data_IF_092185193683
#
_entry.id   IF_092185193683
#
_cell.length_a   1.000
_cell.length_b   1.000
_cell.length_c   1.000
_cell.angle_alpha   90.00
_cell.angle_beta   90.00
_cell.angle_gamma   90.00
#
_symmetry.space_group_name_H-M   'P 1'
#
loop_
_entity.id
_entity.type
_entity.pdbx_description
1 polymer ?
#
# COMPACT_ATOMS: atom_id res chain seq x y z
N UNK A 1 23.81 -59.77 -78.50
CA UNK A 1 25.11 -60.06 -78.03
C UNK A 1 25.44 -59.72 -76.63
N UNK A 2 24.81 -60.09 -75.39
CA UNK A 2 24.74 -59.10 -74.14
C UNK A 2 26.24 -58.97 -74.00
N UNK A 3 26.64 -57.69 -73.90
CA UNK A 3 28.19 -57.80 -72.82
C UNK A 3 28.02 -57.96 -71.04
N UNK A 4 28.45 -58.78 -71.17
CA UNK A 4 28.58 -59.05 -69.09
C UNK A 4 28.80 -57.21 -68.39
N UNK A 5 28.33 -56.85 -67.82
CA UNK A 5 28.61 -56.15 -66.73
C UNK A 5 29.31 -56.58 -65.91
N UNK A 6 30.85 -56.75 -65.54
CA UNK A 6 30.93 -57.53 -64.51
C UNK A 6 30.69 -56.21 -62.95
N UNK A 7 30.44 -56.97 -62.48
CA UNK A 7 30.22 -55.58 -61.33
C UNK A 7 31.49 -56.42 -60.09
N UNK A 8 32.60 -55.62 -60.22
CA UNK A 8 34.06 -55.85 -59.26
C UNK A 8 33.01 -55.36 -57.78
N UNK A 9 32.37 -56.93 -57.50
CA UNK A 9 32.78 -56.18 -55.94
C UNK A 9 34.34 -56.07 -55.52
N UNK A 10 34.59 -54.97 -54.75
CA UNK A 10 35.78 -54.71 -54.42
C UNK A 10 35.59 -54.63 -52.85
N UNK A 11 35.81 -55.99 -52.69
CA UNK A 11 36.12 -56.33 -51.05
C UNK A 11 37.33 -56.10 -51.04
N UNK A 12 37.79 -54.72 -50.50
CA UNK A 12 38.95 -54.62 -49.73
C UNK A 12 38.53 -54.94 -47.95
N UNK A 13 38.82 -55.81 -47.78
CA UNK A 13 38.74 -56.41 -46.09
C UNK A 13 40.23 -56.09 -46.11
N UNK A 14 40.29 -55.18 -45.81
CA UNK A 14 41.40 -54.55 -45.09
C UNK A 14 40.88 -54.75 -43.49
N UNK A 15 40.86 -55.56 -42.40
CA UNK A 15 40.45 -55.52 -41.20
C UNK A 15 41.09 -54.37 -40.37
N UNK A 16 40.14 -53.40 -39.53
CA UNK A 16 40.62 -52.29 -38.88
C UNK A 16 42.08 -52.28 -37.88
N UNK A 17 43.10 -51.57 -38.16
CA UNK A 17 44.12 -52.05 -37.31
C UNK A 17 43.47 -51.42 -36.24
N UNK A 18 44.38 -52.47 -34.87
CA UNK A 18 44.16 -52.02 -33.48
C UNK A 18 44.25 -50.57 -33.30
N UNK A 19 44.49 -49.85 -34.05
CA UNK A 19 45.42 -48.79 -33.67
C UNK A 19 44.20 -47.31 -34.04
N UNK A 20 43.81 -47.83 -34.86
CA UNK A 20 42.96 -47.32 -35.67
C UNK A 20 41.56 -47.18 -34.71
N UNK A 21 41.29 -48.70 -34.24
CA UNK A 21 40.37 -48.91 -33.15
C UNK A 21 40.38 -47.93 -31.76
N UNK A 22 41.43 -47.78 -31.62
CA UNK A 22 42.12 -47.08 -30.31
C UNK A 22 41.77 -45.37 -30.87
N UNK A 23 42.63 -45.37 -31.99
CA UNK A 23 41.69 -43.81 -31.68
C UNK A 23 40.51 -43.30 -32.33
N UNK A 24 39.96 -43.93 -32.94
CA UNK A 24 38.56 -44.16 -32.76
C UNK A 24 37.12 -43.92 -31.35
N UNK A 25 38.00 -44.90 -30.49
CA UNK A 25 37.44 -45.01 -29.03
C UNK A 25 37.98 -43.56 -28.38
N UNK A 26 39.09 -43.34 -28.70
CA UNK A 26 39.93 -41.99 -27.79
C UNK A 26 38.90 -40.68 -28.62
N UNK A 27 38.57 -40.77 -29.77
CA UNK A 27 37.93 -39.38 -30.31
C UNK A 27 36.53 -39.67 -29.76
N UNK A 28 35.94 -40.53 -29.38
CA UNK A 28 34.41 -41.11 -29.01
C UNK A 28 33.78 -40.27 -27.67
N UNK A 29 35.55 -40.78 -26.92
CA UNK A 29 35.33 -40.40 -25.90
C UNK A 29 35.30 -39.07 -25.32
N UNK A 30 36.14 -38.56 -25.65
CA UNK A 30 36.61 -37.14 -26.02
C UNK A 30 35.28 -36.40 -26.56
N UNK A 31 34.31 -36.72 -27.61
CA UNK A 31 33.45 -36.02 -27.81
C UNK A 31 31.94 -36.40 -26.77
N UNK A 32 32.46 -37.49 -25.79
CA UNK A 32 31.14 -38.09 -24.88
C UNK A 32 31.09 -36.91 -23.93
N UNK A 33 32.75 -36.91 -23.60
CA UNK A 33 32.67 -35.92 -22.43
C UNK A 33 32.58 -34.58 -22.84
N UNK A 34 32.78 -34.11 -23.89
CA UNK A 34 32.75 -32.00 -24.35
C UNK A 34 31.38 -32.51 -24.33
N UNK A 35 30.13 -33.32 -24.66
CA UNK A 35 29.04 -33.49 -25.05
C UNK A 35 28.21 -33.76 -23.49
N UNK A 36 28.60 -34.38 -22.44
CA UNK A 36 28.28 -34.39 -21.08
C UNK A 36 28.37 -33.23 -20.16
N UNK A 37 29.54 -32.40 -20.56
CA UNK A 37 30.15 -31.24 -20.34
C UNK A 37 28.89 -29.63 -20.94
N UNK A 38 28.68 -30.27 -22.13
CA UNK A 38 27.89 -29.29 -22.76
C UNK A 38 26.42 -29.20 -22.22
N UNK A 39 26.11 -30.33 -21.97
CA UNK A 39 24.19 -30.78 -21.56
C UNK A 39 24.73 -29.98 -20.19
N UNK A 40 25.33 -30.51 -19.29
CA UNK A 40 25.44 -30.53 -17.88
C UNK A 40 25.72 -28.87 -17.56
N UNK A 41 26.13 -28.08 -18.48
CA UNK A 41 26.11 -26.42 -18.38
C UNK A 41 25.50 -25.81 -18.60
N UNK A 42 24.93 -26.76 -19.79
CA UNK A 42 23.53 -26.37 -20.10
C UNK A 42 21.87 -26.16 -19.22
N UNK A 43 22.26 -27.21 -18.51
CA UNK A 43 21.05 -28.03 -17.56
C UNK A 43 20.97 -27.06 -16.47
N UNK A 44 22.53 -26.60 -15.65
CA UNK A 44 22.94 -25.90 -14.54
C UNK A 44 22.67 -24.15 -14.86
N UNK A 45 23.19 -23.91 -16.15
CA UNK A 45 22.78 -22.64 -16.59
C UNK A 45 21.18 -21.90 -16.46
N UNK A 46 20.63 -23.06 -16.90
CA UNK A 46 18.93 -23.04 -17.15
C UNK A 46 18.44 -23.23 -15.79
N UNK A 47 18.94 -23.54 -15.10
CA UNK A 47 18.24 -23.98 -13.21
C UNK A 47 18.42 -22.73 -13.27
N UNK A 48 19.34 -21.96 -12.81
CA UNK A 48 20.07 -21.08 -12.29
C UNK A 48 19.53 -19.81 -12.54
N UNK A 49 18.84 -19.85 -14.01
CA UNK A 49 18.39 -18.55 -14.40
C UNK A 49 16.92 -18.53 -14.03
N UNK A 50 16.25 -19.78 -14.53
CA UNK A 50 15.07 -19.75 -13.83
C UNK A 50 15.02 -19.54 -12.07
N UNK A 51 15.69 -19.73 -11.54
CA UNK A 51 16.06 -19.53 -10.41
C UNK A 51 16.03 -17.89 -9.63
N UNK A 52 16.71 -17.27 -10.32
CA UNK A 52 16.98 -15.84 -10.37
C UNK A 52 15.60 -15.40 -10.84
N UNK A 53 15.37 -15.56 -12.41
CA UNK A 53 14.14 -14.98 -12.74
C UNK A 53 12.94 -14.99 -11.56
N UNK A 54 12.71 -16.35 -11.05
CA UNK A 54 11.73 -16.33 -10.15
C UNK A 54 11.44 -16.16 -8.58
N UNK A 55 13.00 -15.45 -8.42
CA UNK A 55 13.34 -14.76 -7.32
C UNK A 55 12.95 -13.29 -7.60
N UNK A 56 13.21 -12.27 -8.57
CA UNK A 56 13.47 -11.30 -9.21
C UNK A 56 11.97 -10.69 -9.15
N UNK A 57 11.11 -12.07 -9.74
CA UNK A 57 9.51 -11.35 -9.88
C UNK A 57 8.70 -11.72 -8.58
N UNK A 58 9.16 -12.37 -8.15
CA UNK A 58 8.54 -12.26 -6.64
C UNK A 58 8.95 -11.05 -5.72
N UNK A 59 9.74 -10.55 -5.92
CA UNK A 59 10.39 -9.21 -5.52
C UNK A 59 9.32 -8.50 -6.15
N UNK A 60 9.48 -8.15 -7.35
CA UNK A 60 8.97 -6.77 -7.43
C UNK A 60 7.41 -7.07 -7.78
N UNK A 61 6.45 -8.09 -7.64
CA UNK A 61 5.57 -8.58 -7.08
C UNK A 61 5.21 -8.22 -5.76
N UNK A 62 6.05 -8.38 -5.28
CA UNK A 62 6.02 -7.66 -3.36
C UNK A 62 6.13 -6.56 -3.46
N UNK A 63 6.96 -5.43 -4.18
CA UNK A 63 6.87 -4.34 -4.25
C UNK A 63 5.81 -3.39 -4.72
N UNK A 64 5.30 -4.15 -5.97
CA UNK A 64 4.23 -3.48 -6.38
C UNK A 64 2.85 -3.68 -5.99
N UNK A 65 2.67 -4.35 -5.14
CA UNK A 65 1.78 -4.95 -4.09
C UNK A 65 1.63 -3.83 -3.01
N UNK A 66 3.10 -3.54 -2.59
CA UNK A 66 3.38 -2.45 -1.54
C UNK A 66 2.79 -1.29 -1.83
N UNK A 67 3.62 -0.71 -3.39
CA UNK A 67 2.77 0.25 -3.87
C UNK A 67 1.22 0.44 -4.07
N UNK A 68 0.89 -0.67 -4.95
CA UNK A 68 -0.56 -0.34 -4.71
C UNK A 68 -1.27 -0.55 -3.74
N UNK A 69 -1.24 -1.09 -2.33
CA UNK A 69 -1.86 -0.85 -1.06
C UNK A 69 -1.57 0.90 -0.65
N UNK A 70 -0.28 1.32 -0.77
CA UNK A 70 0.21 2.42 0.03
C UNK A 70 -0.65 3.73 -0.71
N UNK A 71 -0.41 3.64 -2.59
CA UNK A 71 -1.03 4.74 -3.34
C UNK A 71 -2.57 4.87 -2.78
N UNK A 72 -3.57 3.60 -2.74
CA UNK A 72 -4.90 3.73 -2.27
C UNK A 72 -4.85 3.85 -1.03
N UNK A 73 -4.05 4.18 0.24
CA UNK A 73 -4.27 4.52 1.85
C UNK A 73 -5.99 5.13 1.91
N UNK A 74 -6.73 4.91 2.57
CA UNK A 74 -7.86 5.54 2.44
C UNK A 74 -8.00 6.40 4.09
N UNK A 75 -7.82 7.33 4.04
CA UNK A 75 -8.58 8.21 5.52
C UNK A 75 -9.22 9.77 4.80
N UNK A 76 -10.67 9.18 5.38
CA UNK A 76 -11.43 11.10 5.30
C UNK A 76 -10.50 11.91 5.38
N UNK A 77 -9.53 12.14 6.29
CA UNK A 77 -8.81 13.30 6.48
C UNK A 77 -7.81 13.82 5.46
N UNK A 78 -7.94 12.96 3.90
CA UNK A 78 -7.30 13.68 2.88
C UNK A 78 -7.84 14.35 2.26
N UNK A 79 -9.04 14.98 2.71
CA UNK A 79 -10.00 15.65 1.55
C UNK A 79 -11.27 16.03 3.01
N UNK A 80 -11.57 16.29 4.27
CA UNK A 80 -11.83 16.50 5.38
C UNK A 80 -11.22 16.70 6.35
N UNK A 81 -11.45 17.72 7.41
CA UNK A 81 -11.19 18.01 8.85
C UNK A 81 -12.14 17.03 9.83
N UNK A 82 -11.45 17.10 10.83
CA UNK A 82 -12.04 16.33 12.24
C UNK A 82 -12.97 16.81 12.04
N UNK A 83 -14.41 16.23 13.31
CA UNK A 83 -15.64 16.53 14.02
C UNK A 83 -15.29 17.90 14.84
N UNK A 84 -14.05 17.73 15.20
CA UNK A 84 -13.53 17.89 16.24
C UNK A 84 -12.96 19.56 16.22
N UNK A 85 -12.00 19.24 15.13
CA UNK A 85 -12.21 20.94 14.00
C UNK A 85 -13.10 21.55 13.86
N UNK A 86 -13.77 21.14 13.24
CA UNK A 86 -15.29 21.74 12.89
C UNK A 86 -16.10 22.52 13.75
N UNK A 87 -16.41 21.82 14.92
CA UNK A 87 -17.35 22.27 16.21
C UNK A 87 -16.25 23.32 16.77
N UNK A 88 -15.20 23.52 16.73
CA UNK A 88 -14.29 24.53 17.26
C UNK A 88 -14.08 25.88 15.79
N UNK A 89 -14.11 25.84 14.40
CA UNK A 89 -13.98 26.86 14.17
C UNK A 89 -15.56 27.22 13.93
N UNK A 90 -16.40 26.56 14.46
CA UNK A 90 -17.76 27.26 14.15
C UNK A 90 -17.90 27.56 15.35
N UNK A 91 -17.88 27.60 16.57
CA UNK A 91 -17.28 28.30 18.13
C UNK A 91 -17.11 29.59 17.66
N UNK A 92 -15.61 29.42 16.95
CA UNK A 92 -15.19 31.10 16.94
C UNK A 92 -15.76 32.19 15.96
N UNK A 93 -16.44 30.92 15.11
CA UNK A 93 -16.98 32.46 14.26
C UNK A 93 -18.20 32.81 14.62
N UNK A 94 -19.16 32.42 15.54
CA UNK A 94 -20.16 32.68 15.93
C UNK A 94 -19.67 33.26 17.35
N UNK A 95 -18.93 33.08 18.00
CA UNK A 95 -18.11 34.50 19.35
C UNK A 95 -17.81 35.71 18.56
N UNK A 96 -17.38 35.83 16.99
CA UNK A 96 -17.12 37.11 16.61
C UNK A 96 -18.21 37.74 15.83
N UNK A 97 -19.49 37.25 15.88
CA UNK A 97 -20.65 38.02 15.18
C UNK A 97 -21.58 38.61 16.62
N UNK A 98 -20.59 38.03 17.84
CA UNK A 98 -21.65 38.79 19.22
C UNK A 98 -21.23 39.91 19.51
N UNK A 99 -19.76 40.37 19.41
CA UNK A 99 -19.33 41.51 19.80
C UNK A 99 -20.11 42.99 19.38
N UNK A 100 -21.44 42.95 18.85
CA UNK A 100 -22.08 44.03 19.23
C UNK A 100 -23.08 43.95 19.61
N UNK A 101 -23.37 43.55 20.84
CA UNK A 101 -25.09 43.61 21.27
C UNK A 101 -24.82 43.33 22.84
N UNK A 102 -24.69 44.83 23.24
CA UNK A 102 -25.06 45.11 24.98
C UNK A 102 -26.01 44.01 25.57
N UNK A 103 -26.61 43.73 26.07
CA UNK A 103 -27.52 43.13 27.16
C UNK A 103 -28.42 42.05 26.68
N UNK A 104 -27.79 40.73 27.07
CA UNK A 104 -28.80 40.43 27.84
C UNK A 104 -27.87 38.73 28.15
N UNK A 105 -27.91 38.53 29.11
CA UNK A 105 -27.52 37.30 30.19
C UNK A 105 -29.14 36.74 30.42
N UNK A 106 -29.14 35.83 29.32
CA UNK A 106 -30.26 34.32 29.69
C UNK A 106 -29.06 33.14 29.07
N UNK A 107 -29.27 32.76 30.21
CA UNK A 107 -28.72 31.19 29.99
C UNK A 107 -29.81 30.13 29.26
N UNK A 108 -29.69 30.81 27.81
CA UNK A 108 -30.43 29.77 27.03
C UNK A 108 -29.59 28.49 26.51
N UNK A 109 -29.23 27.31 27.34
CA UNK A 109 -28.70 25.84 26.74
C UNK A 109 -29.22 25.98 25.56
N UNK A 110 -28.81 26.34 24.15
CA UNK A 110 -28.95 26.38 22.87
C UNK A 110 -28.27 24.24 22.50
N UNK A 111 -28.70 23.93 22.94
CA UNK A 111 -28.83 22.40 22.76
C UNK A 111 -29.46 22.35 21.50
N UNK A 112 -29.31 22.92 20.23
CA UNK A 112 -30.07 22.73 18.81
C UNK A 112 -29.10 22.01 18.39
N UNK A 113 -29.24 21.05 17.91
CA UNK A 113 -28.51 19.73 17.00
C UNK A 113 -27.41 19.13 17.33
N UNK A 114 -27.94 18.49 18.69
CA UNK A 114 -26.62 17.54 19.08
C UNK A 114 -27.15 16.18 19.43
N UNK A 115 -28.52 16.02 18.48
CA UNK A 115 -29.11 14.66 19.15
C UNK A 115 -28.62 13.62 17.75
N UNK A 116 -27.97 13.90 16.95
CA UNK A 116 -27.59 13.22 16.39
C UNK A 116 -26.38 12.40 16.82
N UNK A 117 -26.77 11.47 18.18
CA UNK A 117 -25.88 10.39 18.74
C UNK A 117 -24.57 10.32 19.10
N UNK A 118 -24.55 10.85 20.26
CA UNK A 118 -23.45 10.91 21.34
C UNK A 118 -22.48 9.29 21.58
N UNK A 119 -23.73 8.26 21.14
CA UNK A 119 -23.58 7.04 21.71
C UNK A 119 -22.19 6.91 20.35
N UNK A 120 -22.46 6.81 19.02
CA UNK A 120 -21.70 6.51 17.75
C UNK A 120 -20.57 7.25 17.74
N UNK A 121 -20.64 8.49 18.64
CA UNK A 121 -19.65 9.30 18.70
C UNK A 121 -18.39 8.67 19.45
N UNK A 122 -18.81 8.05 20.52
CA UNK A 122 -18.48 7.32 21.68
C UNK A 122 -17.52 6.14 20.81
N UNK A 123 -18.10 5.48 20.30
CA UNK A 123 -17.87 4.31 19.86
C UNK A 123 -16.22 4.42 18.61
N UNK A 124 -16.64 5.11 18.30
CA UNK A 124 -15.13 5.53 17.49
C UNK A 124 -14.07 6.41 18.50
N UNK A 125 -14.46 7.34 19.10
CA UNK A 125 -13.14 7.70 19.91
C UNK A 125 -12.58 6.89 20.72
N UNK A 126 -13.22 6.08 21.17
CA UNK A 126 -12.29 5.05 22.07
C UNK A 126 -12.13 4.20 21.22
N UNK A 127 -11.71 4.13 20.12
CA UNK A 127 -11.34 2.67 19.34
C UNK A 127 -9.54 2.68 18.86
N UNK A 128 -9.10 1.04 18.95
CA UNK A 128 -8.33 1.26 18.58
C UNK A 128 -8.12 1.53 17.23
N UNK A 129 -8.44 1.18 16.80
CA UNK A 129 -8.42 1.09 15.02
C UNK A 129 -9.05 2.56 14.46
N UNK A 130 -9.95 3.90 15.49
CA UNK A 130 -10.72 4.52 14.47
C UNK A 130 -10.28 5.80 15.75
N UNK A 131 -9.66 6.81 15.12
CA UNK A 131 -9.57 8.23 15.51
C UNK A 131 -10.31 9.03 16.03
N UNK A 132 -12.21 8.95 15.59
CA UNK A 132 -13.15 9.51 15.82
C UNK A 132 -13.59 9.63 14.14
N UNK A 133 -14.29 10.64 14.22
CA UNK A 133 -15.47 10.89 13.21
C UNK A 133 -14.78 12.53 12.45
N UNK A 134 -15.21 12.37 11.55
CA UNK A 134 -14.54 13.67 10.36
C UNK A 134 -15.98 14.22 10.40
N UNK A 135 -15.62 15.56 10.11
CA UNK A 135 -17.28 16.55 9.85
C UNK A 135 -17.72 15.98 8.92
N UNK A 136 -18.01 14.83 7.79
CA UNK A 136 -19.04 14.82 7.52
C UNK A 136 -19.84 13.27 8.62
N UNK A 137 -19.31 13.01 9.29
CA UNK A 137 -19.76 11.67 10.11
C UNK A 137 -19.20 10.55 9.76
N UNK A 138 -17.90 10.38 9.19
CA UNK A 138 -17.20 9.19 8.97
C UNK A 138 -16.38 9.02 9.59
N UNK A 139 -15.88 7.43 10.10
CA UNK A 139 -15.43 7.00 10.83
C UNK A 139 -13.68 6.95 10.13
N UNK A 140 -13.03 7.73 11.39
CA UNK A 140 -11.26 7.96 10.78
C UNK A 140 -10.94 7.25 10.98
N UNK A 141 -10.03 5.99 10.28
CA UNK A 141 -9.08 4.68 9.92
C UNK A 141 -7.75 4.89 10.91
N UNK A 142 -7.56 4.60 11.60
CA UNK A 142 -6.25 5.30 12.32
C UNK A 142 -5.02 4.58 11.93
N UNK A 143 -3.79 4.84 11.33
CA UNK A 143 -2.69 4.92 10.95
C UNK A 143 -1.67 4.25 12.19
N UNK A 144 -1.21 2.64 11.97
CA UNK A 144 -0.70 2.30 13.29
C UNK A 144 0.71 1.93 12.46
N UNK A 145 1.90 2.23 13.50
CA UNK A 145 3.32 2.08 12.95
C UNK A 145 4.04 1.85 14.22
N UNK A 146 3.59 0.88 15.23
CA UNK A 146 3.92 0.61 16.24
C UNK A 146 5.39 0.20 16.88
N UNK A 147 5.85 -1.04 15.17
CA UNK A 147 7.17 -0.98 14.59
C UNK A 147 7.98 -0.46 13.53
N UNK A 148 9.01 -0.55 13.75
CA UNK A 148 9.75 0.27 12.32
C UNK A 148 9.44 -0.80 11.06
N UNK A 149 9.24 -2.16 11.39
CA UNK A 149 8.81 -3.16 10.40
C UNK A 149 7.03 -3.62 10.34
N UNK A 150 6.34 -2.70 11.19
CA UNK A 150 4.94 -3.05 10.90
C UNK A 150 4.21 -1.84 10.27
N UNK A 151 2.63 -1.21 10.12
CA UNK A 151 2.05 -0.76 9.36
C UNK A 151 0.81 -1.24 9.77
N UNK A 152 -0.06 -0.49 10.19
CA UNK A 152 -1.53 -1.07 9.81
C UNK A 152 -2.15 0.15 9.16
N UNK A 153 -3.15 0.08 8.30
CA UNK A 153 -4.08 0.82 7.53
C UNK A 153 -5.04 0.14 7.04
N UNK A 154 -6.25 1.31 6.42
CA UNK A 154 -6.95 1.10 5.61
C UNK A 154 -6.60 1.35 4.30
N UNK A 155 -7.39 0.77 3.63
CA UNK A 155 -6.63 1.15 1.77
C UNK A 155 -8.30 0.82 0.83
N UNK A 156 -8.63 1.57 0.01
CA UNK A 156 -9.40 1.39 -0.73
C UNK A 156 -8.97 0.14 -2.32
N UNK A 157 -7.79 -0.17 -1.98
CA UNK A 157 -7.07 -0.98 -3.13
C UNK A 157 -8.18 -2.98 -3.02
N UNK A 158 -8.93 -2.55 -2.19
CA UNK A 158 -9.91 -3.91 -2.39
C UNK A 158 -10.75 -3.61 -3.45
N UNK A 159 -10.77 -4.90 -4.03
CA UNK A 159 -11.95 -5.73 -5.02
C UNK A 159 -12.75 -6.45 -4.39
N UNK A 160 -14.29 -6.68 -4.17
CA UNK A 160 -14.85 -7.33 -4.14
C UNK A 160 -15.55 -8.55 -5.30
N UNK A 161 -15.35 -10.23 -4.67
CA UNK A 161 -14.79 -10.49 -6.18
C UNK A 161 -16.63 -11.28 -6.54
N UNK A 162 -17.77 -10.91 -5.32
CA UNK A 162 -19.00 -11.64 -5.29
C UNK A 162 -19.79 -10.56 -5.45
N UNK A 163 -21.37 -10.23 -6.01
CA UNK A 163 -21.80 -8.87 -6.00
C UNK A 163 -22.77 -8.99 -4.54
N UNK A 164 -22.62 -10.16 -3.87
CA UNK A 164 -23.50 -10.68 -2.79
C UNK A 164 -22.46 -11.21 -1.55
N UNK A 165 -21.27 -10.94 -1.28
CA UNK A 165 -20.64 -10.98 -0.57
C UNK A 165 -20.54 -9.53 0.67
N UNK A 166 -20.28 -10.56 1.79
CA UNK A 166 -20.29 -9.31 2.94
C UNK A 166 -18.58 -8.62 3.00
N UNK A 167 -18.09 -8.71 1.52
CA UNK A 167 -16.72 -8.36 2.03
C UNK A 167 -17.10 -6.75 1.21
N UNK A 168 -16.23 -6.23 1.87
CA UNK A 168 -16.28 -4.09 1.51
C UNK A 168 -15.41 -4.10 -0.32
N UNK A 169 -15.36 -3.03 -0.61
CA UNK A 169 -13.96 -2.31 -1.09
C UNK A 169 -13.27 -2.04 -0.70
N UNK A 170 -13.58 -1.82 0.56
CA UNK A 170 -12.31 -1.28 1.63
C UNK A 170 -11.45 -2.24 2.09
N UNK A 171 -10.26 -2.51 2.58
CA UNK A 171 -9.89 -3.47 3.56
C UNK A 171 -8.48 -2.50 4.69
N UNK A 172 -8.13 -3.64 5.91
CA UNK A 172 -7.82 -3.50 6.69
C UNK A 172 -6.27 -4.10 6.05
N UNK A 173 -5.27 -3.44 6.45
CA UNK A 173 -3.75 -4.36 5.70
C UNK A 173 -3.13 -4.14 6.91
N UNK A 174 -2.42 -5.27 7.54
CA UNK A 174 -1.33 -5.07 8.34
C UNK A 174 0.07 -5.83 7.45
N UNK A 175 1.33 -4.70 7.45
CA UNK A 175 2.43 -5.22 6.93
C UNK A 175 2.90 -5.75 8.10
N UNK A 176 3.95 -6.73 8.02
CA UNK A 176 4.62 -6.86 9.69
C UNK A 176 5.76 -7.76 8.86
N UNK A 177 7.15 -7.29 9.63
CA UNK A 177 8.33 -8.10 9.55
C UNK A 177 8.12 -9.59 10.74
N UNK A 178 8.25 -10.76 10.39
CA UNK A 178 8.48 -11.76 11.02
C UNK A 178 9.82 -12.12 10.89
N UNK A 179 10.29 -12.94 12.04
CA UNK A 179 11.78 -13.76 11.65
C UNK A 179 10.79 -15.32 11.20
N UNK A 180 11.24 -15.86 9.66
CA UNK A 180 11.45 -17.15 9.17
C UNK A 180 11.89 -17.86 9.79
N UNK A 181 10.94 -18.93 10.49
CA UNK A 181 12.00 -20.08 11.20
C UNK A 181 12.32 -21.03 10.09
N UNK A 182 12.25 -21.17 9.31
CA UNK A 182 12.58 -21.95 8.22
C UNK A 182 13.09 -21.12 6.87
N UNK A 183 14.52 -20.50 7.10
CA UNK A 183 14.87 -19.33 5.94
C UNK A 183 15.66 -20.15 5.23
N UNK A 184 15.49 -19.65 3.96
CA UNK A 184 16.63 -20.26 2.57
C UNK A 184 17.85 -19.93 3.17
N UNK A 185 18.01 -18.99 3.41
CA UNK A 185 19.50 -17.81 3.66
C UNK A 185 19.02 -17.49 4.97
N UNK A 186 20.06 -18.29 5.82
CA UNK A 186 20.63 -18.05 7.28
C UNK A 186 20.70 -16.43 7.56
N UNK A 187 21.27 -15.60 6.30
CA UNK A 187 21.78 -14.36 6.95
C UNK A 187 20.83 -13.56 6.26
N UNK A 188 19.54 -14.04 6.14
CA UNK A 188 18.66 -13.16 5.57
C UNK A 188 17.39 -13.72 6.28
N UNK A 189 17.17 -13.67 7.32
CA UNK A 189 15.79 -14.57 8.10
C UNK A 189 14.51 -14.01 8.10
N UNK A 190 14.55 -12.39 7.50
CA UNK A 190 13.31 -12.33 7.87
C UNK A 190 12.73 -12.53 6.83
N UNK A 191 11.15 -12.03 6.67
CA UNK A 191 10.18 -12.32 5.49
C UNK A 191 8.95 -11.11 6.18
N UNK A 192 8.77 -10.14 5.46
CA UNK A 192 7.42 -9.42 5.01
C UNK A 192 6.52 -10.05 4.90
N UNK A 193 5.26 -9.83 5.86
CA UNK A 193 4.26 -10.87 5.74
C UNK A 193 2.70 -9.52 5.32
N UNK A 194 1.91 -10.22 5.03
CA UNK A 194 0.83 -9.21 4.83
C UNK A 194 -0.72 -9.93 5.11
N UNK A 195 -1.42 -9.28 5.97
CA UNK A 195 -2.51 -9.83 6.35
C UNK A 195 -3.77 -8.64 6.20
N UNK A 196 -5.29 -8.98 5.51
CA UNK A 196 -5.92 -8.60 5.40
C UNK A 196 -7.07 -8.46 6.38
N UNK A 197 -8.09 -7.95 6.45
CA UNK A 197 -9.91 -8.29 6.31
C UNK A 197 -10.43 -7.35 5.89
N UNK A 198 -11.13 -7.55 5.16
CA UNK A 198 -12.26 -7.54 4.17
C UNK A 198 -13.69 -7.17 4.68
N UNK A 199 -14.53 -7.94 5.95
CA UNK A 199 -15.22 -7.71 6.84
C UNK A 199 -15.26 -7.27 7.97
N UNK A 200 -16.50 -6.94 7.94
CA UNK A 200 -16.92 -6.07 9.06
C UNK A 200 -15.59 -4.92 9.78
N UNK A 201 -15.66 -4.06 8.92
CA UNK A 201 -14.41 -3.04 8.72
C UNK A 201 -14.42 -2.02 10.01
N UNK A 202 -15.31 -2.02 10.33
CA UNK A 202 -16.03 -1.02 11.54
C UNK A 202 -15.99 -1.38 12.72
N UNK A 203 -16.19 -2.64 13.37
CA UNK A 203 -15.32 -3.27 14.40
C UNK A 203 -14.41 -2.51 15.36
N UNK A 204 -14.72 -2.53 16.75
CA UNK A 204 -13.70 -1.58 17.92
C UNK A 204 -12.40 -2.68 17.37
N UNK A 205 -12.50 -3.59 17.53
CA UNK A 205 -11.44 -4.87 17.83
C UNK A 205 -11.63 -6.07 16.63
N UNK A 206 -10.16 -5.87 15.57
CA UNK A 206 -9.96 -6.61 14.29
C UNK A 206 -9.57 -7.64 14.71
N UNK A 207 -9.96 -8.95 14.42
CA UNK A 207 -9.47 -10.35 14.26
C UNK A 207 -8.42 -10.63 13.19
N UNK A 208 -7.35 -10.46 13.80
CA UNK A 208 -6.02 -10.19 12.98
C UNK A 208 -5.78 -11.71 13.36
N UNK A 209 -5.96 -12.58 14.27
CA UNK A 209 -5.55 -14.09 14.19
C UNK A 209 -6.54 -15.18 13.57
N UNK A 210 -7.89 -14.46 12.99
CA UNK A 210 -8.53 -15.30 12.43
C UNK A 210 -7.99 -15.01 10.61
N UNK A 211 -7.24 -13.95 10.35
CA UNK A 211 -7.19 -13.26 9.13
C UNK A 211 -6.29 -14.29 8.40
N UNK A 212 -6.05 -14.33 7.26
CA UNK A 212 -5.12 -15.58 6.76
C UNK A 212 -3.79 -14.35 6.33
N UNK A 213 -2.71 -14.66 6.88
CA UNK A 213 -1.27 -14.08 6.54
C UNK A 213 -0.35 -14.58 5.54
N UNK A 214 -0.06 -14.53 4.63
CA UNK A 214 0.83 -14.24 3.68
C UNK A 214 2.17 -13.96 3.54
N UNK A 215 2.82 -14.45 2.70
CA UNK A 215 4.65 -14.19 2.47
C UNK A 215 4.40 -13.29 1.49
N UNK A 216 4.72 -12.01 1.55
CA UNK A 216 4.91 -10.83 0.85
C UNK A 216 6.62 -10.91 0.05
N UNK A 217 7.24 -10.64 0.89
CA UNK A 217 9.04 -10.81 0.44
C UNK A 217 9.69 -11.71 1.85
N UNK A 218 10.75 -12.59 0.90
CA UNK A 218 11.38 -13.01 1.90
C UNK A 218 13.01 -13.00 1.95
N UNK A 219 13.49 -13.14 2.12
CA UNK A 219 15.35 -13.22 2.54
C UNK A 219 15.74 -11.83 2.33
N UNK A 220 15.11 -11.26 3.63
CA UNK A 220 15.35 -9.98 3.96
C UNK A 220 16.02 -9.49 5.18
N UNK A 221 17.42 -9.30 4.81
CA UNK A 221 18.22 -8.71 6.25
C UNK A 221 17.85 -7.90 7.05
N UNK A 222 17.03 -6.43 6.15
CA UNK A 222 16.87 -5.72 6.88
C UNK A 222 15.41 -4.98 5.91
N UNK A 223 14.23 -4.13 7.09
CA UNK A 223 13.40 -3.63 6.13
C UNK A 223 12.74 -2.72 7.14
N UNK A 224 12.45 -1.47 6.93
CA UNK A 224 11.98 -0.01 7.91
C UNK A 224 11.09 0.60 7.08
N UNK A 225 9.90 1.07 7.53
CA UNK A 225 9.13 2.08 7.42
C UNK A 225 9.73 3.55 7.64
N UNK A 226 10.26 4.45 7.10
CA UNK A 226 10.20 6.14 7.35
C UNK A 226 8.99 6.95 6.29
N UNK A 227 8.48 7.90 7.40
CA UNK A 227 7.86 8.80 7.06
C UNK A 227 8.23 10.28 6.75
N UNK A 228 7.38 11.14 5.77
CA UNK A 228 8.20 12.61 5.68
C UNK A 228 7.37 13.50 6.25
N UNK A 229 8.12 14.25 7.27
CA UNK A 229 7.76 15.29 7.98
C UNK A 229 8.02 16.51 7.25
N UNK A 230 7.27 17.33 6.92
CA UNK A 230 6.61 18.40 6.29
C UNK A 230 7.39 19.72 6.87
N UNK A 231 7.58 20.02 7.82
CA UNK A 231 7.91 20.87 8.81
C UNK A 231 9.47 21.10 9.03
N UNK A 232 9.91 19.22 9.02
CA UNK A 232 11.35 19.32 9.37
C UNK A 232 12.30 19.26 8.23
N UNK A 233 11.44 18.94 6.69
CA UNK A 233 12.16 18.33 5.51
C UNK A 233 12.77 17.31 5.73
N UNK A 234 12.44 16.59 6.48
CA UNK A 234 13.32 15.14 6.62
C UNK A 234 12.64 13.87 6.70
N UNK A 235 13.03 12.47 6.55
CA UNK A 235 12.19 11.26 7.19
C UNK A 235 12.34 11.15 8.53
N UNK A 236 11.49 10.57 9.22
CA UNK A 236 11.44 10.33 10.26
C UNK A 236 10.98 8.70 10.82
N UNK A 237 11.31 7.76 11.71
CA UNK A 237 11.71 6.39 11.86
C UNK A 237 10.17 6.01 12.34
N UNK A 238 9.36 6.38 12.97
CA UNK A 238 7.42 6.21 13.38
C UNK A 238 6.80 8.03 13.26
N UNK A 239 5.46 7.52 12.99
CA UNK A 239 4.19 8.30 12.70
C UNK A 239 4.28 9.18 13.93
N UNK A 240 4.92 8.84 14.83
CA UNK A 240 4.60 9.63 16.73
C UNK A 240 5.81 10.52 16.32
N UNK A 241 6.69 10.88 15.72
CA UNK A 241 7.71 11.79 15.45
C UNK A 241 7.39 12.72 14.55
N UNK A 242 6.07 12.53 13.50
CA UNK A 242 5.63 13.62 13.00
C UNK A 242 5.08 14.30 13.69
N UNK A 243 5.50 15.92 13.16
CA UNK A 243 4.99 17.23 13.37
C UNK A 243 3.42 17.37 13.35
N UNK A 244 3.11 16.95 11.79
CA UNK A 244 2.02 17.71 11.09
C UNK A 244 1.89 15.95 10.47
N UNK A 245 0.12 15.95 10.28
CA UNK A 245 -0.23 14.63 9.23
C UNK A 245 0.14 13.68 9.88
N UNK A 246 -0.27 13.08 11.15
CA UNK A 246 0.15 12.31 11.51
C UNK A 246 -0.55 10.91 11.42
N UNK A 247 -1.79 10.88 10.90
CA UNK A 247 -2.53 10.14 10.36
C UNK A 247 -2.93 9.85 8.40
N UNK A 248 -2.10 10.88 7.93
CA UNK A 248 -1.97 10.85 6.48
C UNK A 248 -0.44 11.74 6.21
N UNK A 249 0.01 10.26 6.69
CA UNK A 249 1.33 10.89 5.73
C UNK A 249 1.42 10.73 3.81
N UNK A 250 2.10 11.79 3.48
CA UNK A 250 1.92 12.02 1.98
C UNK A 250 3.39 11.47 1.14
N UNK A 251 4.22 10.97 2.22
CA UNK A 251 5.11 10.34 1.91
C UNK A 251 5.95 9.12 2.31
N UNK A 252 5.81 7.43 1.86
CA UNK A 252 5.70 6.14 2.99
C UNK A 252 7.04 6.30 2.05
N UNK A 253 8.56 5.87 3.00
CA UNK A 253 9.89 5.22 2.31
C UNK A 253 10.11 4.21 3.17
N UNK A 254 10.25 2.79 2.17
CA UNK A 254 10.36 1.34 2.47
C UNK A 254 12.04 1.45 2.08
N UNK A 255 12.70 1.25 3.09
CA UNK A 255 14.14 0.67 2.71
C UNK A 255 14.13 -0.77 3.20
N UNK A 256 14.79 -1.40 2.14
CA UNK A 256 14.94 -2.55 2.64
C UNK A 256 16.44 -3.17 2.09
N UNK A 257 17.01 -4.25 2.58
CA UNK A 257 17.79 -5.04 2.31
C UNK A 257 17.53 -6.34 1.70
N UNK A 258 17.52 -6.76 1.03
CA UNK A 258 17.46 -8.39 0.34
C UNK A 258 18.76 -9.04 0.08
N UNK A 259 18.86 -10.49 0.23
CA UNK A 259 19.81 -11.06 -0.45
C UNK A 259 19.53 -12.89 -1.16
N UNK A 260 19.98 -12.72 -2.58
CA UNK A 260 19.84 -13.36 -3.26
C UNK A 260 20.20 -15.14 -3.10
N UNK A 261 19.65 -15.33 -3.40
CA UNK A 261 20.28 -17.25 -3.29
C UNK A 261 21.97 -16.93 -4.08
N UNK A 262 22.09 -16.45 -4.82
CA UNK A 262 23.15 -16.10 -5.31
C UNK A 262 24.33 -15.64 -4.27
N UNK A 263 23.97 -15.36 -3.02
CA UNK A 263 24.67 -14.57 -2.43
C UNK A 263 24.68 -13.09 -2.86
N UNK A 264 24.18 -12.79 -3.68
CA UNK A 264 24.27 -11.46 -3.99
C UNK A 264 22.99 -10.35 -3.23
N UNK A 265 23.78 -9.15 -2.32
CA UNK A 265 22.92 -8.47 -1.73
C UNK A 265 22.22 -6.98 -2.27
N UNK A 266 21.21 -6.77 -2.11
CA UNK A 266 20.72 -5.75 -2.80
C UNK A 266 20.25 -4.64 -1.87
N UNK A 267 20.25 -3.36 -1.83
CA UNK A 267 19.86 -2.47 -1.09
C UNK A 267 18.66 -1.46 -1.86
N UNK A 268 17.55 -1.31 -1.21
CA UNK A 268 16.55 -0.61 -2.48
C UNK A 268 15.58 0.20 -0.94
N UNK A 269 15.60 1.34 -1.47
CA UNK A 269 14.74 2.19 -1.67
C UNK A 269 13.39 3.01 -2.42
N UNK A 270 12.46 2.69 -1.72
CA UNK A 270 11.20 3.35 -2.43
C UNK A 270 10.56 4.10 -2.39
N UNK A 271 10.01 4.93 -2.52
CA UNK A 271 9.45 5.80 -1.88
C UNK A 271 7.67 6.10 -2.62
N UNK A 272 6.49 5.86 -1.64
CA UNK A 272 5.30 5.73 -2.27
C UNK A 272 4.37 6.80 -1.94
N UNK A 273 3.45 7.56 -2.43
CA UNK A 273 2.53 8.35 -2.51
C UNK A 273 1.27 8.65 -2.23
N UNK A 274 0.48 8.41 -1.34
CA UNK A 274 -1.17 8.45 -1.32
C UNK A 274 -1.50 9.06 -2.58
N UNK A 275 -2.50 8.41 -3.40
CA UNK A 275 -3.00 9.42 -4.65
C UNK A 275 -3.76 10.74 -4.40
N UNK A 276 -4.40 10.86 -2.97
CA UNK A 276 -5.08 11.88 -2.16
C UNK A 276 -4.23 13.23 -3.02
N UNK A 277 -4.77 14.19 -3.30
CA UNK A 277 -5.07 15.73 -3.67
C UNK A 277 -4.24 15.95 -2.42
N UNK A 278 -3.45 17.22 -2.85
CA UNK A 278 -2.54 18.27 -1.51
C UNK A 278 -4.15 18.68 -1.11
N UNK A 279 -4.57 18.95 0.35
CA UNK A 279 -5.67 19.42 0.47
C UNK A 279 -5.66 19.56 2.04
N UNK A 280 -5.60 20.98 2.27
CA UNK A 280 -5.37 21.96 3.47
C UNK A 280 -6.68 22.21 4.11
N UNK A 281 -6.73 21.20 5.02
CA UNK A 281 -7.95 20.88 6.10
C UNK A 281 -8.59 22.42 6.83
N UNK A 282 -7.98 23.06 7.38
CA UNK A 282 -7.62 24.38 7.99
C UNK A 282 -8.26 25.61 6.96
N UNK A 283 -7.40 25.36 6.08
CA UNK A 283 -7.84 26.74 5.07
C UNK A 283 -9.42 25.86 4.67
N UNK A 284 -9.96 25.17 4.85
CA UNK A 284 -10.87 24.97 3.94
C UNK A 284 -12.29 25.49 4.91
N UNK A 285 -11.84 25.07 6.53
CA UNK A 285 -12.61 25.46 7.47
C UNK A 285 -12.80 26.58 7.58
N UNK A 286 -11.55 27.47 6.88
CA UNK A 286 -11.79 28.90 7.93
C UNK A 286 -12.40 29.61 6.68
N UNK A 287 -12.77 29.24 4.72
CA UNK A 287 -13.48 29.60 4.13
C UNK A 287 -15.00 29.18 4.02
N UNK A 288 -15.52 28.29 5.13
CA UNK A 288 -16.77 27.59 5.31
C UNK A 288 -16.92 28.64 6.12
N UNK A 289 -16.64 28.96 6.62
CA UNK A 289 -16.65 30.10 8.23
C UNK A 289 -16.65 31.27 8.27
N UNK A 290 -16.17 31.80 7.15
CA UNK A 290 -15.55 32.86 6.51
C UNK A 290 -16.91 33.40 5.76
N UNK A 291 -17.35 32.56 4.97
CA UNK A 291 -18.46 32.41 4.18
C UNK A 291 -19.87 32.86 4.49
N UNK A 292 -20.09 32.00 5.91
CA UNK A 292 -21.31 31.99 6.38
C UNK A 292 -21.47 33.14 7.41
N UNK A 293 -19.92 33.92 7.76
CA UNK A 293 -20.31 35.18 8.65
C UNK A 293 -20.34 36.63 7.63
N UNK A 294 -20.44 36.45 6.49
CA UNK A 294 -20.58 37.63 5.31
C UNK A 294 -21.70 37.71 4.78
N UNK A 295 -22.73 36.44 5.37
CA UNK A 295 -24.18 36.28 4.07
C UNK A 295 -24.86 37.18 5.55
N UNK A 296 -24.77 38.38 5.58
CA UNK A 296 -25.81 39.02 5.39
C UNK A 296 -27.31 39.02 4.76
N UNK A 297 -28.33 38.11 4.78
CA UNK A 297 -28.72 37.88 3.60
C UNK A 297 -29.71 38.79 2.59
N UNK A 298 -30.14 38.42 1.74
CA UNK A 298 -30.38 39.20 0.40
C UNK A 298 -31.33 40.33 0.99
N UNK A 299 -30.92 41.51 1.38
CA UNK A 299 -31.88 42.71 1.58
C UNK A 299 -32.73 43.00 0.21
N UNK A 300 -33.35 42.15 0.01
CA UNK A 300 -34.11 42.33 -1.45
C UNK A 300 -35.56 43.02 -0.57
N UNK A 301 -34.80 44.63 -0.96
CA UNK A 301 -35.88 45.89 -0.82
C UNK A 301 -37.26 45.33 -1.59
N UNK A 302 -38.38 44.81 -1.41
CA UNK A 302 -39.44 44.85 -2.24
C UNK A 302 -40.36 46.48 -1.72
N UNK A 303 -39.61 47.20 -2.69
CA UNK A 303 -40.19 48.80 -3.29
C UNK A 303 -41.71 48.02 -3.96
N UNK A 304 -42.52 48.24 -2.73
CA UNK A 304 -43.71 48.70 -3.44
C UNK A 304 -44.43 49.93 -3.57
N UNK A 305 -44.24 49.96 -5.28
CA UNK A 305 -44.78 51.27 -5.67
C UNK A 305 -46.71 51.14 -5.72
N UNK A 306 -46.27 52.06 -4.98
CA UNK A 306 -48.17 53.02 -4.82
C UNK A 306 -48.19 53.56 -6.22
N UNK A 307 -48.80 52.80 -7.18
CA UNK A 307 -49.80 53.40 -8.70
C UNK A 307 -50.96 53.85 -8.00
N UNK A 308 -50.99 55.34 -7.89
CA UNK A 308 -52.25 56.03 -7.76
C UNK A 308 -53.25 55.85 -9.76
N UNK A 309 -54.47 55.10 -9.52
CA UNK A 309 -55.36 54.94 -10.41
C UNK A 309 -56.09 55.86 -11.02
N UNK A 310 -55.96 57.25 -11.30
CA UNK A 310 -57.05 58.07 -11.96
C UNK A 310 -57.22 57.46 -13.93
N UNK A 311 -58.28 56.54 -13.91
CA UNK A 311 -59.14 57.28 -15.05
C UNK A 311 -60.25 55.79 -15.25
#
# INVERSE_FOLDING_TARGET
>A
MLKEIKTQNITNEEGFTLLEVLIAITILSMLMVSIYSIIDSSTTTKDKVLSEDREKMQFEMGITRLETDFEFIHSPLYFESTANDDTLYKKKSSSTSSANSTDNKNNSNDNFLDLEDETTNKIYEQNENFEGLSESNRPIPKLINDEKGSIIFMSSAGRRLLKNSKQSNLMWIRYSVINNSEPAIKEASFALTRTVIKEDLYKSQLDWDAAKEYVVLENLQSFEFNFWDPKKEKYVDSLRELTQDKQTPRLIKVKLTYLTKTKEVHDVIRTFRPIWPNFNTKKALEEKYKASSSDSGPTGGISGGSGNSTN
#
